data_IF_142165149602
#
_entry.id   IF_142165149602
#
_cell.length_a   1.000
_cell.length_b   1.000
_cell.length_c   1.000
_cell.angle_alpha   90.00
_cell.angle_beta   90.00
_cell.angle_gamma   90.00
#
_symmetry.space_group_name_H-M   'P 1'
#
loop_
_entity.id
_entity.type
_entity.pdbx_description
1 polymer ?
#
# COMPACT_ATOMS: atom_id res chain seq x y z
N UNK A 1 -9.36 90.19 -17.24
CA UNK A 1 -9.36 89.00 -16.36
C UNK A 1 -9.84 87.49 -16.97
N UNK A 2 -8.91 86.83 -16.76
CA UNK A 2 -8.81 84.96 -17.14
C UNK A 2 -9.25 84.69 -15.72
N UNK A 3 -10.36 83.68 -15.91
CA UNK A 3 -10.66 82.99 -14.84
C UNK A 3 -9.78 81.52 -15.04
N UNK A 4 -8.59 81.28 -14.25
CA UNK A 4 -8.12 79.84 -14.18
C UNK A 4 -8.78 78.64 -13.20
N UNK A 5 -9.77 77.78 -14.03
CA UNK A 5 -10.40 76.87 -13.09
C UNK A 5 -9.07 75.80 -12.67
N UNK A 6 -9.36 75.26 -11.39
CA UNK A 6 -8.26 74.33 -11.13
C UNK A 6 -9.18 72.86 -10.65
N UNK A 7 -9.02 72.37 -11.83
CA UNK A 7 -9.21 70.34 -11.89
C UNK A 7 -8.54 69.92 -10.68
N UNK A 8 -9.04 69.70 -10.28
CA UNK A 8 -9.04 68.08 -9.00
C UNK A 8 -9.19 67.17 -9.30
N UNK A 9 -8.42 66.67 -9.81
CA UNK A 9 -8.27 64.92 -9.93
C UNK A 9 -7.88 64.55 -8.54
N UNK A 10 -9.50 63.81 -7.89
CA UNK A 10 -9.22 62.91 -7.04
C UNK A 10 -8.74 61.63 -7.37
N UNK A 11 -7.65 60.34 -6.74
CA UNK A 11 -7.09 59.38 -7.34
C UNK A 11 -7.99 58.70 -6.53
N UNK A 12 -8.88 57.88 -6.78
CA UNK A 12 -9.28 56.82 -6.00
C UNK A 12 -8.28 55.63 -5.96
N UNK A 13 -7.65 55.32 -5.02
CA UNK A 13 -6.44 54.15 -4.87
C UNK A 13 -7.86 53.11 -4.42
N UNK A 14 -8.15 52.02 -5.38
CA UNK A 14 -8.92 50.85 -5.18
C UNK A 14 -8.08 50.35 -4.63
N UNK A 15 -8.14 49.75 -3.00
CA UNK A 15 -6.99 48.74 -2.46
C UNK A 15 -8.20 47.50 -3.10
N UNK A 16 -7.45 46.79 -3.95
CA UNK A 16 -7.87 45.24 -3.78
C UNK A 16 -7.27 44.50 -2.56
N UNK A 17 -8.12 43.94 -1.66
CA UNK A 17 -7.90 43.03 -0.85
C UNK A 17 -7.92 41.89 -1.37
N UNK A 18 -7.08 41.30 -1.73
CA UNK A 18 -7.04 40.00 -1.75
C UNK A 18 -6.94 39.09 -0.59
N UNK A 19 -8.13 39.04 -0.45
CA UNK A 19 -8.34 38.29 0.69
C UNK A 19 -8.13 37.01 0.71
N UNK A 20 -6.86 36.23 1.41
CA UNK A 20 -6.50 34.96 1.22
C UNK A 20 -7.93 34.27 1.53
N UNK A 21 -8.78 33.36 0.74
CA UNK A 21 -9.59 32.69 1.21
C UNK A 21 -9.07 31.65 2.25
N UNK A 22 -9.81 31.58 3.39
CA UNK A 22 -9.11 30.54 4.53
C UNK A 22 -9.49 29.38 4.05
N UNK A 23 -8.48 28.35 3.96
CA UNK A 23 -8.57 27.34 3.35
C UNK A 23 -9.62 26.76 4.01
N UNK A 24 -10.89 26.03 3.44
CA UNK A 24 -12.14 25.24 4.20
C UNK A 24 -11.52 23.69 4.59
N UNK A 25 -11.28 23.49 5.94
CA UNK A 25 -11.33 22.31 6.90
C UNK A 25 -12.08 21.87 7.63
N UNK A 26 -12.58 20.39 6.83
CA UNK A 26 -13.38 19.84 8.00
C UNK A 26 -12.81 18.53 8.40
N UNK A 27 -12.79 18.61 9.97
CA UNK A 27 -11.82 17.80 10.80
C UNK A 27 -12.41 16.82 10.91
N UNK A 28 -11.85 15.61 10.77
CA UNK A 28 -11.74 14.61 11.37
C UNK A 28 -11.04 14.37 12.61
N UNK A 29 -9.74 15.16 12.70
CA UNK A 29 -9.63 15.31 14.62
C UNK A 29 -8.66 16.80 14.67
N UNK A 30 -8.92 17.62 15.86
CA UNK A 30 -7.95 18.65 15.63
C UNK A 30 -6.86 18.72 16.97
N UNK A 31 -8.34 19.07 18.32
CA UNK A 31 -8.04 18.53 19.31
C UNK A 31 -9.36 17.48 19.75
N UNK A 32 -8.74 16.86 21.26
CA UNK A 32 -10.28 16.14 21.95
C UNK A 32 -11.26 16.46 22.01
N UNK A 33 -11.75 17.54 22.19
CA UNK A 33 -12.92 18.41 23.17
C UNK A 33 -12.91 19.54 21.66
N UNK A 34 -12.85 19.45 20.22
CA UNK A 34 -12.77 20.28 19.52
C UNK A 34 -14.26 20.12 18.53
N UNK A 35 -15.09 21.46 18.49
CA UNK A 35 -16.19 21.12 18.50
C UNK A 35 -16.17 21.22 16.63
N UNK A 36 -15.42 21.35 16.17
CA UNK A 36 -14.91 20.78 14.58
C UNK A 36 -14.52 19.43 14.40
N UNK A 37 -14.29 18.84 15.39
CA UNK A 37 -14.22 17.04 15.28
C UNK A 37 -16.17 17.00 14.73
N UNK A 38 -15.65 16.14 13.73
CA UNK A 38 -17.25 15.72 12.86
C UNK A 38 -17.40 13.99 13.07
N UNK A 39 -15.91 13.33 13.32
CA UNK A 39 -16.18 12.03 13.02
C UNK A 39 -15.64 11.42 14.53
N UNK A 40 -16.28 10.37 14.95
CA UNK A 40 -15.92 9.43 16.25
C UNK A 40 -15.50 8.14 16.50
N UNK A 41 -14.24 8.45 16.99
CA UNK A 41 -13.30 7.30 17.03
C UNK A 41 -14.06 5.94 17.73
N UNK A 42 -15.31 5.08 17.10
CA UNK A 42 -15.60 3.83 17.56
C UNK A 42 -15.95 2.68 16.53
N UNK A 43 -15.34 2.48 15.42
CA UNK A 43 -15.20 1.40 14.89
C UNK A 43 -13.99 0.43 14.93
N UNK A 44 -14.32 -0.63 16.13
CA UNK A 44 -13.09 -1.61 16.30
C UNK A 44 -12.92 -2.56 15.31
N UNK A 45 -11.90 -2.92 15.08
CA UNK A 45 -11.70 -4.06 14.07
C UNK A 45 -10.51 -4.73 14.67
N UNK A 46 -10.69 -6.12 14.22
CA UNK A 46 -9.77 -7.28 14.22
C UNK A 46 -9.31 -7.70 15.45
N UNK A 47 -7.82 -7.16 16.11
CA UNK A 47 -7.30 -7.66 17.27
C UNK A 47 -7.54 -6.53 17.53
N UNK A 48 -8.51 -6.00 18.42
CA UNK A 48 -8.64 -4.59 19.31
C UNK A 48 -8.66 -4.64 20.55
N UNK A 49 -8.19 -5.69 21.03
CA UNK A 49 -7.97 -6.37 22.12
C UNK A 49 -6.43 -5.53 22.35
N UNK A 50 -5.53 -5.98 21.42
CA UNK A 50 -4.20 -5.48 21.04
C UNK A 50 -3.73 -4.15 20.85
N UNK A 51 -5.03 -2.91 20.77
CA UNK A 51 -4.74 -1.31 21.09
C UNK A 51 -5.35 -0.83 21.78
N UNK A 52 -4.41 -0.04 22.19
CA UNK A 52 -4.70 1.11 23.22
C UNK A 52 -4.66 2.21 22.41
N UNK A 53 -5.91 2.60 22.64
CA UNK A 53 -6.50 4.18 22.36
C UNK A 53 -6.71 5.13 23.38
N UNK A 54 -5.88 6.91 23.04
CA UNK A 54 -5.85 7.77 23.50
C UNK A 54 -6.11 8.72 22.87
N UNK A 55 -7.37 9.64 22.46
CA UNK A 55 -6.75 10.75 22.00
C UNK A 55 -7.16 12.22 22.48
N UNK A 56 -6.74 12.56 23.96
CA UNK A 56 -6.35 13.59 24.55
C UNK A 56 -4.68 12.89 25.10
N UNK A 57 -3.42 12.54 24.18
CA UNK A 57 -2.47 12.86 24.43
C UNK A 57 -1.44 13.93 24.38
N UNK A 58 -0.75 14.54 25.97
CA UNK A 58 -0.02 15.45 25.91
C UNK A 58 1.27 15.35 25.57
N UNK A 59 1.81 14.14 24.92
CA UNK A 59 2.94 14.35 24.92
C UNK A 59 3.72 15.16 23.43
N UNK A 60 3.83 15.99 23.50
CA UNK A 60 4.22 17.08 22.21
C UNK A 60 3.46 16.83 21.07
N UNK A 61 1.65 17.36 20.86
CA UNK A 61 1.12 17.57 20.25
C UNK A 61 1.76 18.47 18.85
N UNK A 62 1.44 18.49 17.81
CA UNK A 62 1.78 19.31 16.86
C UNK A 62 0.85 20.29 16.50
N UNK A 63 -0.05 20.78 17.18
CA UNK A 63 -0.80 21.94 17.08
C UNK A 63 -1.93 21.32 18.36
N UNK A 64 -2.32 22.91 18.98
CA UNK A 64 -3.51 22.96 19.93
C UNK A 64 -2.88 22.12 21.56
N UNK A 65 -3.60 21.72 22.38
CA UNK A 65 -3.29 20.96 23.80
C UNK A 65 -3.09 19.41 23.41
N UNK A 66 -3.68 18.22 22.55
CA UNK A 66 -4.07 17.26 22.53
C UNK A 66 -3.60 16.51 21.32
N UNK A 67 -3.05 15.44 21.32
CA UNK A 67 -2.74 14.78 20.30
C UNK A 67 -3.64 13.67 20.02
N UNK A 68 -3.64 12.75 19.24
CA UNK A 68 -4.22 11.20 19.34
C UNK A 68 -2.73 10.39 19.16
N UNK A 69 -2.90 9.41 20.55
CA UNK A 69 -1.56 8.59 21.23
C UNK A 69 -2.58 6.44 20.47
N UNK A 70 -1.91 6.48 19.45
CA UNK A 70 -2.14 4.46 19.73
C UNK A 70 -1.04 4.00 19.98
N UNK A 71 -1.58 2.33 20.45
CA UNK A 71 -0.05 1.95 21.13
C UNK A 71 -0.58 0.15 20.25
N UNK A 72 0.05 0.00 19.71
CA UNK A 72 -0.65 -1.43 18.93
C UNK A 72 0.71 -2.29 19.43
N UNK A 73 0.06 -3.77 20.23
CA UNK A 73 1.18 -5.13 20.96
C UNK A 73 0.86 -5.79 19.92
N UNK A 74 0.55 -6.25 18.89
CA UNK A 74 0.75 -7.87 17.90
C UNK A 74 0.81 -8.67 18.80
N UNK A 75 -0.06 -9.00 19.54
CA UNK A 75 -0.71 -9.97 20.31
C UNK A 75 -1.60 -11.27 19.74
N UNK A 76 -1.93 -10.57 18.92
CA UNK A 76 -3.17 -11.40 17.94
C UNK A 76 -4.00 -11.84 19.15
N UNK A 77 -4.80 -11.21 20.04
CA UNK A 77 -5.55 -11.15 20.98
C UNK A 77 -7.02 -12.08 20.71
N UNK A 78 -7.45 -11.37 19.34
CA UNK A 78 -8.67 -12.34 18.84
C UNK A 78 -8.32 -13.26 17.75
N UNK A 79 -7.21 -13.69 17.65
CA UNK A 79 -6.43 -14.79 16.53
C UNK A 79 -6.12 -13.88 15.23
N UNK A 80 -6.96 -12.58 14.83
CA UNK A 80 -6.64 -12.21 13.17
C UNK A 80 -5.09 -12.05 12.88
N UNK A 81 -4.70 -11.47 13.89
CA UNK A 81 -3.23 -10.94 13.19
C UNK A 81 -3.37 -9.42 12.86
N UNK A 82 -4.12 -8.38 12.49
CA UNK A 82 -4.27 -7.31 12.43
C UNK A 82 -5.16 -6.54 13.06
N UNK A 83 -5.43 -5.67 13.64
CA UNK A 83 -6.47 -4.22 14.16
C UNK A 83 -6.44 -3.10 13.94
N UNK A 84 -7.33 -2.17 13.52
CA UNK A 84 -8.03 -1.12 13.46
C UNK A 84 -8.97 -0.68 14.15
N UNK A 85 -8.98 0.62 13.98
CA UNK A 85 -10.11 1.86 14.33
C UNK A 85 -10.54 2.48 13.40
N UNK A 86 -11.73 2.76 13.28
CA UNK A 86 -12.72 3.73 12.39
C UNK A 86 -13.08 5.03 12.97
N UNK A 87 -12.81 6.53 12.33
CA UNK A 87 -13.42 7.56 12.79
C UNK A 87 -15.22 7.48 11.77
N UNK A 88 -16.00 7.34 12.75
CA UNK A 88 -17.08 7.28 11.95
C UNK A 88 -18.02 8.41 11.89
N UNK A 89 -18.80 8.63 11.11
CA UNK A 89 -20.06 9.95 11.00
C UNK A 89 -20.85 9.66 12.58
N UNK A 90 -21.50 8.89 13.32
CA UNK A 90 -21.90 8.45 14.44
C UNK A 90 -21.24 7.39 14.62
N UNK A 91 -21.68 7.80 16.47
CA UNK A 91 -20.46 6.01 17.51
C UNK A 91 -21.57 4.82 16.29
N UNK A 92 -20.74 3.98 16.29
CA UNK A 92 -21.00 2.69 16.00
C UNK A 92 -21.88 2.51 14.64
N UNK A 93 -21.35 3.34 13.47
CA UNK A 93 -22.59 3.38 12.16
C UNK A 93 -21.86 2.56 10.97
N UNK A 94 -21.97 1.39 11.38
CA UNK A 94 -20.98 0.52 10.14
C UNK A 94 -22.26 0.59 9.02
N UNK A 95 -22.87 1.77 8.78
CA UNK A 95 -24.19 1.60 7.16
C UNK A 95 -25.01 1.61 7.71
N UNK A 96 -25.29 1.40 9.12
CA UNK A 96 -26.74 1.21 9.68
C UNK A 96 -27.63 2.28 9.72
N UNK A 97 -26.86 3.48 9.78
CA UNK A 97 -27.45 4.90 10.14
C UNK A 97 -27.07 5.70 9.24
N UNK A 98 -28.06 6.54 8.92
CA UNK A 98 -28.40 8.13 7.77
C UNK A 98 -27.10 8.51 8.51
N UNK A 99 -26.39 8.99 8.62
CA UNK A 99 -25.92 10.01 9.25
C UNK A 99 -23.99 10.34 8.47
N UNK A 100 -24.32 9.88 7.43
CA UNK A 100 -22.73 9.83 6.04
C UNK A 100 -22.77 11.54 6.05
N UNK A 101 -21.61 12.26 5.89
CA UNK A 101 -21.01 13.36 5.25
C UNK A 101 -21.17 13.76 3.87
N UNK A 102 -21.88 14.58 3.29
CA UNK A 102 -21.49 14.70 1.96
C UNK A 102 -20.16 15.46 2.05
N UNK A 103 -19.37 15.63 2.00
CA UNK A 103 -17.65 15.70 1.53
C UNK A 103 -17.39 16.07 0.14
N UNK A 104 -18.22 16.50 -1.01
CA UNK A 104 -18.15 16.39 -2.35
C UNK A 104 -17.84 18.31 -2.30
N UNK A 105 -16.82 18.76 -2.53
CA UNK A 105 -15.93 19.68 -2.71
C UNK A 105 -14.49 19.68 -2.47
N UNK A 106 -14.12 18.51 -1.79
CA UNK A 106 -12.62 18.02 -1.42
C UNK A 106 -11.89 17.40 -1.80
N UNK A 107 -11.09 17.35 -2.13
CA UNK A 107 -10.14 16.57 -3.46
C UNK A 107 -8.88 15.38 -2.47
N UNK A 108 -8.47 16.58 -0.50
CA UNK A 108 -7.51 15.40 0.20
C UNK A 108 -8.31 15.71 0.93
N UNK A 109 -7.43 14.56 1.58
CA UNK A 109 -7.43 14.39 3.07
C UNK A 109 -5.82 14.38 3.88
N UNK A 110 -6.05 15.01 4.78
CA UNK A 110 -4.77 15.63 5.22
C UNK A 110 -4.55 15.12 6.83
N UNK A 111 -3.56 14.65 6.86
CA UNK A 111 -3.10 13.93 8.50
C UNK A 111 -1.61 14.37 9.06
N UNK A 112 -1.43 14.14 10.12
CA UNK A 112 0.17 14.63 10.88
C UNK A 112 0.24 13.10 11.66
N UNK A 113 1.30 12.56 11.12
CA UNK A 113 2.03 11.20 12.17
C UNK A 113 3.28 10.89 12.53
N UNK A 114 3.42 10.80 13.66
CA UNK A 114 5.40 10.34 14.08
C UNK A 114 4.95 9.09 14.90
N UNK A 115 5.96 8.36 14.71
CA UNK A 115 6.69 7.03 15.65
C UNK A 115 6.75 8.00 17.15
N UNK A 116 6.81 7.30 17.96
CA UNK A 116 7.63 7.34 19.23
C UNK A 116 8.97 6.87 18.79
N UNK A 117 9.30 6.23 18.43
CA UNK A 117 11.21 6.44 18.25
C UNK A 117 11.49 5.67 16.35
N UNK A 118 10.53 6.02 15.81
CA UNK A 118 10.70 6.30 14.26
C UNK A 118 11.10 4.80 13.89
N UNK A 119 10.21 4.51 12.64
CA UNK A 119 10.58 3.24 12.16
C UNK A 119 9.11 2.42 12.37
N UNK A 120 8.03 2.64 13.67
CA UNK A 120 6.61 2.18 13.46
C UNK A 120 6.26 2.50 11.90
N UNK A 121 4.85 1.54 11.88
CA UNK A 121 4.68 1.34 10.71
C UNK A 121 2.70 1.66 10.88
N UNK A 122 2.50 2.31 10.07
CA UNK A 122 1.10 2.37 9.92
C UNK A 122 0.76 1.12 8.58
N UNK A 123 -0.02 -0.04 8.64
CA UNK A 123 -0.37 -0.57 7.36
C UNK A 123 -0.89 -0.15 6.62
N UNK A 124 -2.06 0.69 7.27
CA UNK A 124 -2.93 1.46 6.04
C UNK A 124 -3.62 2.06 6.68
N UNK A 125 -3.77 3.12 6.41
CA UNK A 125 -4.97 4.37 5.87
C UNK A 125 -5.84 4.26 5.26
N UNK A 126 -7.43 4.51 5.55
CA UNK A 126 -8.29 3.98 4.87
C UNK A 126 -9.88 5.41 5.15
N UNK A 127 -10.31 5.26 3.99
CA UNK A 127 -11.17 6.76 3.75
C UNK A 127 -12.40 6.14 2.85
N UNK A 128 -13.54 5.94 3.62
CA UNK A 128 -14.93 5.35 3.56
C UNK A 128 -14.39 3.87 3.64
N UNK A 129 -15.33 2.76 2.72
CA UNK A 129 -14.87 1.51 2.67
C UNK A 129 -15.68 0.51 3.30
N UNK A 130 -16.82 1.17 4.38
CA UNK A 130 -18.17 0.56 5.41
C UNK A 130 -19.16 0.85 4.06
N UNK A 131 -19.02 -0.64 3.21
CA UNK A 131 -19.76 -0.87 2.15
C UNK A 131 -20.64 -2.03 2.13
N UNK A 132 -20.45 -3.01 2.52
CA UNK A 132 -20.96 -4.09 2.62
C UNK A 132 -20.73 -4.92 4.69
N UNK A 133 -21.79 -5.82 4.79
CA UNK A 133 -21.51 -6.34 5.65
C UNK A 133 -20.41 -7.79 5.47
N UNK A 134 -19.42 -7.39 5.46
CA UNK A 134 -18.25 -8.79 5.69
C UNK A 134 -18.52 -10.23 5.97
N UNK A 135 -19.59 -10.24 6.51
CA UNK A 135 -20.03 -11.84 7.28
C UNK A 135 -21.28 -12.35 5.88
N UNK A 136 -22.09 -11.47 5.66
CA UNK A 136 -22.63 -12.11 4.83
C UNK A 136 -22.79 -11.45 3.08
N UNK A 137 -21.76 -10.56 2.83
CA UNK A 137 -21.81 -10.18 1.19
C UNK A 137 -22.72 -9.00 1.32
N UNK A 138 -23.79 -8.63 2.13
CA UNK A 138 -24.82 -7.66 1.48
C UNK A 138 -24.50 -6.22 1.74
N UNK A 139 -24.43 -5.68 1.17
CA UNK A 139 -24.69 -3.78 0.98
C UNK A 139 -25.17 -3.64 2.55
N UNK A 140 -24.41 -2.37 3.12
CA UNK A 140 -25.43 -1.90 3.90
C UNK A 140 -26.36 -0.84 3.74
N UNK A 141 -27.23 -0.59 4.63
CA UNK A 141 -28.43 0.63 4.48
C UNK A 141 -27.88 1.75 3.85
N UNK A 142 -26.53 2.26 4.01
CA UNK A 142 -26.31 3.73 3.99
C UNK A 142 -24.89 3.26 3.96
N UNK A 143 -24.33 2.95 2.52
CA UNK A 143 -22.87 2.71 2.40
C UNK A 143 -22.56 3.80 1.96
N UNK A 144 -20.84 3.93 2.19
CA UNK A 144 -19.57 4.68 1.77
C UNK A 144 -19.50 4.52 0.31
N UNK A 145 -20.00 5.94 0.10
CA UNK A 145 -19.91 6.25 -1.74
C UNK A 145 -18.51 5.63 -2.54
N UNK A 146 -17.65 5.70 -1.71
CA UNK A 146 -16.28 5.33 -1.77
C UNK A 146 -15.23 4.67 -0.86
N UNK A 147 -14.44 4.19 -1.61
CA UNK A 147 -13.41 3.48 -0.78
C UNK A 147 -11.24 3.74 -1.29
N UNK A 148 -11.03 4.74 -0.40
CA UNK A 148 -9.69 5.08 -0.82
C UNK A 148 -8.71 4.29 0.39
N UNK A 149 -7.73 3.81 -0.27
CA UNK A 149 -7.09 3.08 1.02
C UNK A 149 -5.23 3.52 0.60
N UNK A 150 -4.24 4.08 1.78
CA UNK A 150 -3.07 4.45 1.34
C UNK A 150 -2.28 3.75 2.75
N UNK A 151 -1.17 3.54 1.85
CA UNK A 151 0.10 3.02 2.88
C UNK A 151 1.00 1.71 2.12
N UNK A 152 1.36 1.17 2.61
CA UNK A 152 2.02 1.31 4.22
C UNK A 152 2.94 2.67 4.39
N UNK A 153 2.95 3.02 5.34
CA UNK A 153 3.37 4.15 6.15
C UNK A 153 4.83 3.60 7.21
N UNK A 154 5.98 4.15 6.80
CA UNK A 154 6.97 4.12 8.08
C UNK A 154 7.22 5.33 8.57
N UNK A 155 6.83 5.35 9.74
CA UNK A 155 6.92 6.77 10.23
C UNK A 155 8.06 7.27 10.66
N UNK A 156 8.44 8.71 10.78
CA UNK A 156 9.56 9.62 11.42
C UNK A 156 9.66 9.57 13.05
N UNK A 157 10.29 9.81 13.77
CA UNK A 157 10.03 10.17 15.44
C UNK A 157 9.72 11.64 15.30
N UNK A 158 10.16 12.80 13.90
CA UNK A 158 9.39 13.62 14.17
C UNK A 158 8.42 13.75 13.26
N UNK A 159 7.16 14.53 13.67
CA UNK A 159 6.02 14.94 12.99
C UNK A 159 6.27 15.31 11.43
N UNK A 160 5.78 14.42 10.26
CA UNK A 160 5.55 14.44 8.93
C UNK A 160 3.69 14.81 8.65
N UNK A 161 3.98 15.74 7.99
CA UNK A 161 2.48 15.77 6.96
C UNK A 161 2.39 14.97 5.94
N UNK A 162 1.10 14.10 6.05
CA UNK A 162 1.09 12.74 4.77
C UNK A 162 -0.21 13.47 4.19
N UNK A 163 -1.22 13.07 2.98
CA UNK A 163 -2.09 13.09 2.44
C UNK A 163 -2.16 12.00 1.66
N UNK A 164 -3.87 11.71 1.76
CA UNK A 164 -4.52 10.93 0.48
C UNK A 164 -5.33 11.79 -0.56
N UNK A 165 -4.82 11.15 -1.92
CA UNK A 165 -5.47 12.35 -2.99
C UNK A 165 -7.08 11.67 -3.07
N UNK A 166 -7.60 12.17 -3.29
CA UNK A 166 -9.29 12.37 -3.48
C UNK A 166 -9.72 12.77 -4.70
N UNK A 167 -8.82 13.54 -5.35
CA UNK A 167 -9.34 13.75 -7.09
C UNK A 167 -10.04 12.78 -7.25
N UNK A 168 -11.34 12.91 -8.20
CA UNK A 168 -12.65 11.84 -9.03
C UNK A 168 -12.65 10.83 -7.68
N UNK A 169 -13.00 10.89 -6.82
CA UNK A 169 -13.66 10.29 -5.72
C UNK A 169 -14.76 10.55 -5.61
N UNK A 170 -15.82 9.34 -5.67
CA UNK A 170 -17.51 9.77 -4.55
C UNK A 170 -17.45 9.93 -3.48
N UNK A 171 -17.55 11.49 -3.12
CA UNK A 171 -17.37 11.99 -1.76
C UNK A 171 -18.31 12.49 -1.26
N UNK A 172 -19.78 12.35 -2.27
CA UNK A 172 -20.99 12.67 -1.55
C UNK A 172 -21.47 11.85 -0.63
N UNK A 173 -21.13 10.90 0.26
CA UNK A 173 -21.76 9.83 1.38
C UNK A 173 -20.34 9.32 2.12
N UNK A 174 -20.25 9.80 3.33
CA UNK A 174 -19.11 9.49 3.69
C UNK A 174 -19.36 8.72 5.05
N UNK A 175 -19.46 7.55 5.72
CA UNK A 175 -19.54 7.40 7.17
C UNK A 175 -18.37 7.26 7.73
N UNK A 176 -16.94 6.61 7.10
CA UNK A 176 -15.90 6.06 7.61
C UNK A 176 -15.05 7.32 7.15
N UNK A 177 -15.09 8.30 8.16
CA UNK A 177 -13.91 9.53 8.02
C UNK A 177 -12.67 9.13 7.53
N UNK A 178 -11.96 8.31 8.55
CA UNK A 178 -10.51 7.47 8.50
C UNK A 178 -10.71 6.58 9.42
N UNK A 179 -10.15 5.17 8.50
CA UNK A 179 -9.55 4.15 9.81
C UNK A 179 -8.00 4.32 9.59
N UNK A 180 -7.16 3.46 10.63
CA UNK A 180 -5.94 3.50 10.92
C UNK A 180 -5.91 1.60 11.31
N UNK A 181 -5.25 1.05 10.49
CA UNK A 181 -5.16 -0.32 10.40
C UNK A 181 -3.61 -0.38 10.77
N UNK A 182 -3.29 -1.53 11.78
CA UNK A 182 -1.67 -2.13 12.03
C UNK A 182 -2.38 -3.68 11.81
N UNK A 183 -1.02 -3.93 11.23
CA UNK A 183 -0.80 -5.39 11.06
C UNK A 183 0.41 -6.61 11.44
N UNK A 184 0.61 -7.32 12.03
CA UNK A 184 1.53 -8.03 13.10
C UNK A 184 2.53 -8.85 12.24
N UNK A 185 2.78 -8.62 10.84
CA UNK A 185 3.34 -9.07 10.05
C UNK A 185 4.54 -7.60 9.72
N UNK A 186 4.32 -6.31 9.91
CA UNK A 186 4.42 -4.94 9.34
C UNK A 186 5.02 -4.37 11.31
N UNK A 187 4.64 -5.14 12.58
CA UNK A 187 4.74 -4.15 13.39
C UNK A 187 6.35 -5.33 14.19
N UNK A 188 7.17 -5.51 13.48
CA UNK A 188 7.97 -6.11 14.82
C UNK A 188 8.17 -6.17 16.38
N UNK A 189 6.97 -5.64 16.77
CA UNK A 189 6.63 -5.96 18.17
C UNK A 189 5.84 -4.63 18.92
N UNK A 190 5.93 -4.42 19.95
CA UNK A 190 4.99 -3.14 20.41
C UNK A 190 5.23 -1.94 19.69
N UNK A 191 4.86 -1.22 19.64
CA UNK A 191 4.69 -0.10 18.60
C UNK A 191 3.70 0.96 19.33
N UNK A 192 3.92 2.49 18.94
CA UNK A 192 3.49 3.55 19.38
C UNK A 192 3.28 4.84 18.46
N UNK A 193 2.09 4.94 18.14
CA UNK A 193 1.85 6.05 16.92
C UNK A 193 1.34 7.05 17.52
N UNK A 194 1.29 8.59 17.13
CA UNK A 194 0.58 9.77 17.03
C UNK A 194 0.49 10.51 16.23
N UNK A 195 -1.15 10.78 15.83
CA UNK A 195 -1.75 11.41 14.73
C UNK A 195 -2.22 12.79 15.87
N UNK A 196 -2.31 13.74 14.81
CA UNK A 196 -2.33 15.24 14.77
C UNK A 196 -3.23 15.70 13.58
N UNK A 197 -3.75 16.58 13.88
CA UNK A 197 -4.87 17.58 12.30
C UNK A 197 -4.89 16.74 11.42
N UNK A 198 -6.25 16.29 11.46
CA UNK A 198 -6.60 15.15 10.81
C UNK A 198 -7.67 16.01 9.90
N UNK A 199 -7.77 16.28 8.69
CA UNK A 199 -9.09 16.66 7.65
C UNK A 199 -9.01 16.78 6.65
N UNK A 200 -10.33 16.59 6.13
CA UNK A 200 -10.80 16.83 4.53
C UNK A 200 -9.89 18.64 3.98
N UNK A 201 -9.79 19.03 3.26
CA UNK A 201 -9.34 20.22 2.36
C UNK A 201 -9.73 20.19 1.04
N UNK A 202 -9.47 21.52 -0.20
CA UNK A 202 -9.17 21.34 -1.69
C UNK A 202 -8.26 21.77 -1.63
N UNK A 203 -7.43 21.39 -2.70
CA UNK A 203 -6.41 21.57 -3.20
C UNK A 203 -6.47 21.92 -4.63
N UNK A 204 -6.35 23.24 -5.88
CA UNK A 204 -6.58 23.46 -6.80
C UNK A 204 -5.78 22.92 -7.39
N UNK A 205 -4.52 22.94 -7.40
CA UNK A 205 -3.32 21.74 -7.49
C UNK A 205 -3.39 20.06 -7.66
N UNK A 206 -3.86 19.69 -6.93
CA UNK A 206 -3.76 18.40 -6.64
C UNK A 206 -4.71 17.56 -8.31
N UNK A 207 -3.60 16.76 -8.75
CA UNK A 207 -3.99 16.49 -10.05
C UNK A 207 -4.96 15.25 -9.94
N UNK A 208 -5.91 14.36 -10.27
CA UNK A 208 -5.89 12.56 -10.42
C UNK A 208 -4.47 12.01 -10.64
N UNK A 209 -3.86 11.27 -9.42
CA UNK A 209 -2.50 10.34 -9.52
C UNK A 209 -3.09 9.51 -10.59
N UNK A 210 -2.83 10.14 -11.91
CA UNK A 210 -2.33 8.67 -13.01
C UNK A 210 -1.90 7.46 -12.12
N UNK A 211 -2.67 6.78 -12.44
CA UNK A 211 -2.48 4.71 -12.23
C UNK A 211 -0.91 4.57 -12.09
N UNK A 212 -0.20 5.45 -11.87
CA UNK A 212 1.35 5.37 -11.87
C UNK A 212 2.23 5.08 -11.04
N UNK A 213 2.81 3.75 -10.78
CA UNK A 213 3.84 3.31 -10.02
C UNK A 213 4.99 4.45 -9.78
N UNK A 214 5.57 4.59 -8.73
CA UNK A 214 6.84 4.91 -8.74
C UNK A 214 7.91 3.73 -9.15
N UNK A 215 9.29 3.99 -9.71
CA UNK A 215 9.98 3.30 -9.88
C UNK A 215 11.28 3.83 -9.15
N UNK A 216 12.16 3.00 -8.78
CA UNK A 216 12.11 1.50 -8.82
C UNK A 216 11.09 0.89 -8.20
N UNK A 217 9.91 -0.10 -8.66
CA UNK A 217 9.10 -1.11 -8.32
C UNK A 217 9.58 -1.91 -8.27
N UNK A 218 9.51 -2.10 -6.71
CA UNK A 218 9.94 -3.95 -6.13
C UNK A 218 8.85 -4.75 -6.25
N UNK A 219 8.91 -5.97 -6.56
CA UNK A 219 8.45 -7.39 -5.59
C UNK A 219 8.97 -8.13 -4.92
N UNK A 220 10.26 -7.69 -4.65
CA UNK A 220 10.98 -8.69 -3.47
C UNK A 220 12.48 -7.05 -3.46
N UNK A 221 12.72 -6.87 -1.72
CA UNK A 221 13.93 -6.11 -2.07
C UNK A 221 14.35 -6.88 -0.66
N UNK A 222 13.33 -7.12 0.61
CA UNK A 222 13.79 -7.92 2.00
C UNK A 222 12.68 -8.08 2.37
N UNK A 223 12.53 -9.34 3.21
CA UNK A 223 11.42 -10.18 3.65
C UNK A 223 10.70 -9.20 4.28
N UNK A 224 10.96 -7.88 5.19
CA UNK A 224 9.74 -6.98 5.34
C UNK A 224 10.17 -5.74 4.83
N UNK A 225 10.23 -5.37 4.10
CA UNK A 225 10.36 -4.64 3.42
C UNK A 225 8.78 -4.01 3.21
N UNK A 226 8.67 -2.65 3.13
CA UNK A 226 7.25 -1.91 2.94
C UNK A 226 7.24 -1.91 1.13
N UNK A 227 8.30 -2.09 0.43
CA UNK A 227 8.66 -1.43 -0.31
C UNK A 227 8.15 -2.76 -1.33
N UNK A 228 8.13 -4.19 -0.85
CA UNK A 228 7.47 -5.58 -1.61
C UNK A 228 5.90 -5.19 -1.98
N UNK A 229 5.35 -5.09 -3.50
CA UNK A 229 4.15 -5.31 -3.93
C UNK A 229 3.44 -6.44 -4.62
N UNK A 230 4.39 -7.42 -3.98
CA UNK A 230 3.74 -8.65 -4.53
C UNK A 230 3.93 -9.89 -3.37
N UNK A 231 2.69 -11.22 -3.34
CA UNK A 231 2.76 -12.16 -2.94
C UNK A 231 3.53 -12.99 -3.13
N UNK A 232 4.63 -14.16 -2.93
CA UNK A 232 4.30 -15.48 -3.60
C UNK A 232 3.63 -16.18 -3.04
N UNK A 233 2.97 -16.50 -3.44
CA UNK A 233 1.37 -17.00 -3.75
C UNK A 233 1.29 -18.01 -4.82
N UNK A 234 0.98 -18.20 -5.91
CA UNK A 234 0.78 -19.34 -7.00
C UNK A 234 1.83 -19.96 -7.24
N UNK A 235 1.67 -20.98 -6.30
CA UNK A 235 2.04 -22.20 -6.56
C UNK A 235 1.65 -23.02 -7.85
N UNK A 236 2.68 -24.05 -8.89
CA UNK A 236 2.88 -24.60 -9.89
C UNK A 236 3.58 -25.44 -10.19
N UNK A 237 2.81 -26.70 -9.94
CA UNK A 237 1.21 -26.77 -10.76
C UNK A 237 0.48 -26.77 -8.82
N UNK A 238 -0.51 -26.88 -8.69
CA UNK A 238 -0.94 -26.95 -7.29
C UNK A 238 -0.52 -27.87 -5.94
N UNK A 239 -0.04 -28.62 -6.72
CA UNK A 239 0.61 -29.88 -6.13
C UNK A 239 2.06 -29.25 -5.50
N UNK A 240 2.25 -28.39 -5.94
CA UNK A 240 3.96 -27.61 -5.80
C UNK A 240 4.59 -27.82 -4.33
N UNK A 241 3.42 -27.55 -3.65
CA UNK A 241 3.65 -27.69 -1.97
C UNK A 241 4.75 -28.57 -1.89
N UNK A 242 4.73 -30.12 -2.44
CA UNK A 242 5.16 -30.82 -2.02
C UNK A 242 6.44 -31.09 -2.38
N UNK A 243 7.18 -30.09 -3.58
CA UNK A 243 7.98 -30.49 -4.52
C UNK A 243 9.19 -28.80 -4.01
N UNK A 244 8.13 -27.91 -3.24
CA UNK A 244 9.20 -26.50 -2.89
C UNK A 244 9.10 -26.43 -1.66
N UNK A 245 10.42 -25.49 -1.47
CA UNK A 245 10.31 -24.72 0.25
C UNK A 245 10.98 -23.42 -0.08
N UNK A 246 10.23 -22.75 0.33
CA UNK A 246 10.18 -21.22 0.08
C UNK A 246 10.62 -20.25 1.02
N UNK A 247 11.98 -19.38 1.36
CA UNK A 247 12.50 -19.30 2.52
C UNK A 247 12.40 -17.27 1.92
N UNK A 248 11.28 -16.79 1.99
CA UNK A 248 11.78 -15.17 1.89
C UNK A 248 12.74 -14.48 2.71
N UNK A 249 12.79 -15.30 3.59
CA UNK A 249 13.66 -14.43 5.29
C UNK A 249 15.06 -15.19 5.15
N UNK A 250 15.60 -15.36 4.44
CA UNK A 250 17.44 -16.64 4.37
C UNK A 250 17.88 -15.05 4.48
N UNK A 251 18.68 -15.42 5.76
CA UNK A 251 19.54 -14.32 6.57
C UNK A 251 21.14 -14.49 5.87
N UNK A 252 21.26 -15.97 5.41
CA UNK A 252 23.06 -16.51 5.12
C UNK A 252 23.04 -15.72 3.70
N UNK A 253 24.44 -14.84 3.61
CA UNK A 253 24.61 -14.47 1.99
C UNK A 253 23.91 -13.73 1.34
N UNK A 254 22.77 -12.80 1.99
CA UNK A 254 21.56 -11.98 0.83
C UNK A 254 22.69 -11.35 -0.22
N UNK A 255 22.11 -10.79 -0.74
CA UNK A 255 23.43 -9.81 -2.29
C UNK A 255 22.95 -8.35 -1.56
N UNK A 256 21.71 -7.74 -1.23
CA UNK A 256 21.77 -6.67 -0.32
C UNK A 256 20.92 -6.93 0.72
N UNK A 257 20.45 -6.01 1.83
CA UNK A 257 20.04 -5.96 2.95
C UNK A 257 20.28 -6.83 3.95
N UNK A 258 19.42 -7.09 4.66
CA UNK A 258 19.00 -8.09 5.40
C UNK A 258 18.25 -9.87 5.30
N UNK A 259 18.57 -9.66 4.21
CA UNK A 259 17.68 -11.44 3.29
C UNK A 259 17.48 -11.38 2.49
N UNK A 260 17.71 -12.68 1.39
CA UNK A 260 17.16 -13.12 0.11
C UNK A 260 15.81 -13.91 0.32
N UNK A 261 15.92 -14.91 -0.49
CA UNK A 261 14.80 -15.26 -1.19
C UNK A 261 15.56 -16.94 -1.51
N UNK A 262 15.42 -18.03 -0.47
CA UNK A 262 15.90 -18.94 -0.62
C UNK A 262 14.51 -20.06 -1.01
N UNK A 263 15.74 -20.84 -2.25
CA UNK A 263 14.38 -21.95 -3.05
C UNK A 263 14.84 -23.06 -3.00
N UNK A 264 14.19 -24.59 -2.46
CA UNK A 264 14.55 -25.75 -2.69
C UNK A 264 13.38 -26.30 -3.77
N UNK A 265 14.20 -26.79 -4.50
CA UNK A 265 12.95 -27.62 -5.53
C UNK A 265 13.60 -29.62 -5.51
N UNK A 266 12.22 -30.32 -5.37
CA UNK A 266 12.66 -31.56 -5.22
C UNK A 266 11.24 -32.22 -5.98
N UNK A 267 11.21 -33.30 -6.65
CA UNK A 267 10.50 -33.69 -7.28
C UNK A 267 9.46 -34.79 -6.45
N UNK A 268 9.20 -34.55 -4.99
CA UNK A 268 9.25 -34.96 -4.16
C UNK A 268 7.21 -35.99 -5.29
N UNK A 269 6.66 -35.14 -5.75
CA UNK A 269 5.28 -35.37 -6.16
C UNK A 269 4.91 -36.08 -7.73
N UNK A 270 6.30 -36.11 -8.06
CA UNK A 270 6.67 -37.02 -9.65
C UNK A 270 6.01 -36.02 -10.82
N UNK A 271 5.95 -34.77 -10.22
CA UNK A 271 5.22 -34.09 -11.46
C UNK A 271 6.25 -33.23 -12.58
N UNK A 272 7.75 -33.67 -11.89
CA UNK A 272 8.59 -33.49 -12.82
C UNK A 272 8.70 -31.57 -12.68
N UNK A 273 8.25 -30.83 -13.23
CA UNK A 273 8.28 -29.42 -12.71
C UNK A 273 7.50 -28.75 -11.49
N UNK A 274 8.34 -27.60 -11.09
CA UNK A 274 7.68 -26.88 -10.59
C UNK A 274 7.83 -24.96 -10.73
N UNK A 275 6.88 -24.86 -10.38
CA UNK A 275 7.41 -22.68 -10.77
C UNK A 275 6.46 -22.23 -9.76
N UNK A 276 6.87 -21.00 -9.26
CA UNK A 276 5.57 -20.07 -8.09
C UNK A 276 5.56 -18.54 -8.94
N UNK A 277 4.61 -18.04 -8.63
CA UNK A 277 4.34 -16.62 -9.01
C UNK A 277 4.04 -15.81 -7.97
N UNK A 278 4.50 -14.39 -8.20
CA UNK A 278 4.64 -13.54 -6.77
C UNK A 278 3.50 -12.54 -7.46
N UNK A 279 2.26 -12.98 -6.45
CA UNK A 279 0.78 -12.28 -7.19
C UNK A 279 0.19 -11.16 -6.39
N UNK A 280 -0.40 -10.47 -6.76
CA UNK A 280 -1.42 -9.37 -6.23
C UNK A 280 -3.00 -9.32 -6.69
N UNK A 281 -3.51 -9.56 -5.66
CA UNK A 281 -2.92 -9.76 -4.41
C UNK A 281 -2.77 -11.61 -4.18
N UNK A 282 -2.56 -12.25 -3.24
CA UNK A 282 -2.19 -13.34 -2.96
C UNK A 282 -3.14 -14.13 -3.47
N UNK A 283 -3.23 -15.23 -4.08
CA UNK A 283 -3.64 -16.44 -4.93
C UNK A 283 -4.53 -16.02 -5.94
N UNK A 284 -4.36 -14.65 -6.55
CA UNK A 284 -4.87 -14.25 -7.80
C UNK A 284 -4.63 -14.79 -8.93
N UNK A 285 -5.48 -15.46 -9.64
CA UNK A 285 -5.79 -16.21 -11.16
C UNK A 285 -6.28 -15.32 -12.03
N UNK A 286 -6.71 -14.27 -12.09
CA UNK A 286 -7.31 -13.22 -12.49
C UNK A 286 -8.38 -13.20 -12.25
N UNK A 287 -8.75 -13.77 -10.90
CA UNK A 287 -10.69 -13.39 -10.22
C UNK A 287 -10.53 -11.91 -9.80
N UNK A 288 -9.67 -11.47 -9.12
CA UNK A 288 -9.71 -10.37 -8.50
C UNK A 288 -10.25 -8.73 -9.57
N UNK A 289 -11.16 -7.90 -9.12
CA UNK A 289 -11.30 -7.18 -10.09
C UNK A 289 -10.40 -6.15 -9.81
N UNK A 290 -9.65 -5.23 -10.61
CA UNK A 290 -9.05 -3.69 -10.26
C UNK A 290 -7.62 -4.08 -9.35
N UNK A 291 -6.89 -4.98 -9.53
CA UNK A 291 -6.47 -5.67 -8.96
C UNK A 291 -4.86 -5.94 -9.13
N UNK A 292 -4.64 -5.37 -10.53
CA UNK A 292 -3.49 -5.48 -11.36
C UNK A 292 -2.56 -3.59 -10.95
N UNK A 293 -1.46 -3.82 -11.44
CA UNK A 293 -0.63 -2.68 -11.00
C UNK A 293 -0.53 -2.07 -12.44
N UNK A 294 -0.11 -0.91 -12.62
CA UNK A 294 -0.24 -0.13 -13.88
C UNK A 294 1.42 0.05 -14.00
N UNK A 295 2.30 -0.65 -14.59
CA UNK A 295 3.53 -0.66 -14.47
C UNK A 295 3.83 0.41 -15.87
N UNK A 296 3.51 0.74 -16.34
CA UNK A 296 3.81 2.14 -17.74
C UNK A 296 4.92 2.07 -17.75
N UNK A 297 5.85 2.66 -18.46
CA UNK A 297 7.16 2.95 -18.05
C UNK A 297 8.21 2.45 -17.91
N UNK A 298 8.18 1.13 -17.03
CA UNK A 298 9.07 0.19 -17.04
C UNK A 298 9.54 -0.30 -18.30
N UNK A 299 10.90 -0.29 -18.40
CA UNK A 299 11.60 -0.51 -19.49
C UNK A 299 12.31 -2.21 -19.01
N UNK A 300 12.40 -2.34 -17.77
CA UNK A 300 13.16 -3.72 -17.97
C UNK A 300 12.86 -4.31 -15.95
N UNK A 301 12.53 -4.90 -15.85
CA UNK A 301 12.93 -5.85 -14.64
C UNK A 301 14.04 -6.59 -14.14
N UNK A 302 14.86 -6.07 -13.43
CA UNK A 302 16.37 -6.68 -12.90
C UNK A 302 15.93 -7.43 -11.36
N UNK A 303 16.57 -8.25 -11.50
CA UNK A 303 16.92 -9.48 -10.49
C UNK A 303 18.09 -9.85 -10.15
N UNK A 304 18.88 -10.26 -8.83
CA UNK A 304 19.74 -11.24 -8.43
C UNK A 304 19.56 -12.53 -8.35
N UNK A 305 20.69 -13.78 -8.77
CA UNK A 305 20.09 -14.71 -8.75
C UNK A 305 21.68 -15.70 -8.56
N UNK A 306 21.30 -16.85 -7.78
CA UNK A 306 22.33 -17.21 -7.59
C UNK A 306 22.24 -18.97 -7.64
N UNK A 307 22.67 -20.05 -8.22
CA UNK A 307 22.65 -21.61 -7.29
C UNK A 307 23.63 -21.52 -6.32
N UNK A 308 23.27 -22.96 -5.77
CA UNK A 308 24.04 -23.09 -4.46
C UNK A 308 25.44 -23.51 -4.69
N UNK A 309 24.98 -24.38 -6.15
CA UNK A 309 26.55 -25.17 -6.55
C UNK A 309 27.24 -24.35 -7.65
N UNK A 310 26.31 -23.83 -8.39
CA UNK A 310 26.23 -23.33 -10.01
C UNK A 310 25.69 -24.64 -11.04
N UNK A 311 25.32 -24.08 -12.07
CA UNK A 311 24.21 -25.44 -12.67
C UNK A 311 23.44 -25.45 -12.83
N UNK A 312 22.34 -24.93 -12.06
CA UNK A 312 21.11 -25.09 -11.43
C UNK A 312 20.39 -24.12 -13.34
N UNK A 313 19.60 -25.50 -13.63
CA UNK A 313 18.96 -24.74 -14.85
C UNK A 313 17.26 -24.03 -14.09
N UNK A 314 17.50 -22.81 -14.48
CA UNK A 314 15.84 -21.88 -14.06
C UNK A 314 15.24 -22.28 -15.71
N UNK A 315 14.01 -22.92 -15.98
CA UNK A 315 13.40 -23.02 -17.56
C UNK A 315 13.11 -21.09 -17.71
N UNK A 316 12.33 -20.64 -17.36
CA UNK A 316 11.74 -19.78 -17.38
C UNK A 316 12.33 -18.50 -15.75
N UNK A 317 12.78 -17.20 -16.51
CA UNK A 317 12.11 -16.15 -15.81
C UNK A 317 11.03 -15.30 -16.16
N UNK A 318 9.80 -14.80 -15.61
CA UNK A 318 9.25 -14.06 -16.79
C UNK A 318 7.89 -12.94 -15.54
N UNK A 319 7.36 -11.88 -16.13
CA UNK A 319 6.70 -11.29 -15.78
C UNK A 319 5.45 -11.30 -16.66
N UNK A 320 4.32 -11.27 -15.72
CA UNK A 320 2.45 -10.90 -16.69
C UNK A 320 2.55 -12.93 -16.79
N UNK A 321 1.40 -12.56 -17.69
CA UNK A 321 0.86 -13.73 -18.49
C UNK A 321 0.09 -14.81 -17.81
N UNK A 322 -0.45 -14.23 -16.75
CA UNK A 322 -1.46 -15.22 -15.71
C UNK A 322 -2.59 -14.51 -17.03
N UNK A 323 -3.33 -15.69 -18.04
CA UNK A 323 -4.05 -15.48 -18.71
C UNK A 323 -5.14 -16.17 -18.25
N UNK A 324 -5.67 -16.71 -17.07
CA UNK A 324 -6.77 -17.41 -16.57
C UNK A 324 -7.76 -16.53 -15.80
N UNK A 325 -9.06 -16.32 -16.08
CA UNK A 325 -9.46 -15.19 -15.33
C UNK A 325 -10.41 -14.66 -15.87
N UNK A 326 -10.94 -13.64 -15.46
CA UNK A 326 -11.55 -12.35 -15.88
C UNK A 326 -10.76 -11.18 -16.02
N UNK A 327 -9.80 -11.19 -14.92
CA UNK A 327 -8.98 -10.14 -15.00
C UNK A 327 -7.29 -10.51 -15.07
N UNK A 328 -7.15 -10.86 -16.55
CA UNK A 328 -5.46 -11.07 -16.96
C UNK A 328 -4.63 -10.44 -16.92
N UNK A 329 -3.42 -10.41 -16.79
CA UNK A 329 -2.59 -9.38 -17.42
C UNK A 329 -2.36 -9.21 -18.51
N UNK A 330 -2.22 -7.55 -18.83
CA UNK A 330 -2.38 -7.18 -19.93
C UNK A 330 -1.05 -7.87 -21.32
N UNK A 331 -0.02 -8.35 -20.60
CA UNK A 331 0.87 -9.39 -21.46
C UNK A 331 1.94 -9.75 -20.56
N UNK A 332 2.80 -10.37 -21.12
CA UNK A 332 3.97 -10.97 -20.46
C UNK A 332 5.35 -10.80 -21.13
N UNK A 333 6.56 -10.99 -20.49
CA UNK A 333 7.54 -11.06 -20.82
C UNK A 333 8.63 -12.28 -19.79
N UNK A 334 10.05 -12.24 -20.89
CA UNK A 334 10.50 -13.58 -19.85
C UNK A 334 12.07 -13.80 -20.61
N UNK A 335 12.98 -14.67 -19.75
CA UNK A 335 13.87 -15.24 -20.23
C UNK A 335 14.28 -16.38 -19.69
N UNK A 336 14.70 -17.32 -20.22
CA UNK A 336 15.22 -18.62 -19.91
C UNK A 336 15.78 -19.43 -21.32
N UNK A 337 16.09 -20.74 -21.68
CA UNK A 337 16.66 -20.96 -19.70
C UNK A 337 17.65 -20.82 -19.26
N UNK A 338 17.59 -20.67 -17.90
CA UNK A 338 18.97 -19.37 -17.28
C UNK A 338 20.01 -20.61 -16.59
N UNK A 339 20.95 -20.35 -17.07
CA UNK A 339 21.88 -21.85 -15.97
C UNK A 339 22.99 -20.71 -14.57
N UNK A 340 22.10 -20.76 -13.84
CA UNK A 340 22.78 -19.89 -12.48
C UNK A 340 24.25 -20.51 -12.01
N UNK A 341 24.63 -19.30 -11.67
CA UNK A 341 26.61 -19.08 -11.11
C UNK A 341 26.53 -19.30 -9.32
N UNK A 342 27.09 -20.02 -8.80
CA UNK A 342 27.45 -20.11 -7.72
C UNK A 342 27.50 -18.69 -7.02
N UNK A 343 27.97 -17.63 -7.71
CA UNK A 343 28.16 -16.39 -7.58
C UNK A 343 27.03 -15.43 -7.66
N UNK A 344 26.61 -14.32 -6.90
CA UNK A 344 25.55 -13.61 -7.07
C UNK A 344 25.71 -12.62 -8.65
N UNK A 345 24.38 -13.30 -9.77
CA UNK A 345 24.46 -12.47 -10.66
C UNK A 345 23.10 -11.49 -11.30
N UNK A 346 23.53 -10.20 -11.60
CA UNK A 346 22.45 -9.52 -11.73
C UNK A 346 22.00 -10.14 -13.50
N UNK A 347 20.45 -10.09 -13.43
CA UNK A 347 19.53 -10.74 -14.79
C UNK A 347 18.80 -10.09 -15.07
N UNK A 348 18.20 -9.73 -16.33
CA UNK A 348 17.25 -8.53 -16.70
C UNK A 348 16.21 -9.00 -17.77
N UNK A 349 15.43 -8.78 -17.59
CA UNK A 349 13.77 -8.91 -18.73
C UNK A 349 13.89 -7.62 -19.05
N UNK A 350 13.70 -7.44 -20.72
CA UNK A 350 13.66 -6.67 -21.31
C UNK A 350 12.28 -6.04 -21.55
N UNK A 351 11.31 -5.15 -20.96
CA UNK A 351 10.24 -4.70 -20.84
C UNK A 351 9.67 -3.83 -21.66
N UNK A 352 10.93 -3.67 -22.75
CA UNK A 352 10.42 -2.26 -24.26
C UNK A 352 9.07 -3.26 -25.17
N UNK A 353 8.23 -2.35 -25.42
CA UNK A 353 6.76 -2.82 -25.50
C UNK A 353 5.98 -3.91 -25.58
N UNK A 354 6.15 -4.09 -24.16
CA UNK A 354 5.40 -4.46 -23.31
C UNK A 354 4.11 -3.94 -23.09
N UNK A 355 2.73 -4.60 -22.69
CA UNK A 355 1.94 -3.55 -22.52
C UNK A 355 1.88 -4.15 -20.82
N UNK A 356 2.06 -3.51 -20.40
CA UNK A 356 2.23 -3.14 -18.63
C UNK A 356 0.83 -2.37 -17.72
N UNK A 357 -0.33 -2.10 -18.73
CA UNK A 357 -0.81 -1.55 -17.97
C UNK A 357 -1.90 -2.38 -16.43
N UNK A 358 -1.72 -3.40 -17.06
CA UNK A 358 -2.65 -4.60 -15.89
C UNK A 358 -1.53 -5.27 -15.39
N UNK A 359 -1.27 -5.69 -14.39
CA UNK A 359 0.03 -7.09 -14.23
C UNK A 359 -0.58 -7.14 -12.60
N UNK A 360 -0.99 -8.33 -12.78
CA UNK A 360 -1.31 -9.24 -11.22
C UNK A 360 -0.04 -10.31 -10.98
N UNK A 361 0.87 -10.54 -11.93
CA UNK A 361 1.55 -11.66 -11.87
C UNK A 361 3.26 -10.67 -12.17
N UNK A 362 3.40 -10.29 -11.18
CA UNK A 362 4.87 -9.44 -10.83
C UNK A 362 6.17 -10.10 -11.36
N UNK A 363 5.93 -11.52 -10.99
CA UNK A 363 7.14 -12.49 -11.26
C UNK A 363 7.10 -13.76 -11.08
N UNK A 364 7.61 -14.38 -12.00
CA UNK A 364 7.31 -15.77 -11.83
C UNK A 364 8.86 -16.69 -12.46
N UNK A 365 9.13 -17.46 -11.68
CA UNK A 365 9.97 -18.59 -12.18
C UNK A 365 9.39 -20.01 -12.22
N UNK A 366 9.90 -20.66 -13.55
CA UNK A 366 9.99 -22.01 -13.33
C UNK A 366 10.78 -23.11 -13.45
N UNK A 367 10.94 -24.23 -13.17
CA UNK A 367 12.10 -24.97 -13.57
C UNK A 367 11.35 -26.70 -13.77
N UNK A 368 12.22 -27.45 -14.09
CA UNK A 368 11.82 -28.78 -14.60
C UNK A 368 13.13 -29.82 -13.52
N UNK A 369 12.97 -31.06 -13.61
CA UNK A 369 13.74 -31.76 -12.84
C UNK A 369 14.81 -32.60 -14.06
N UNK A 370 14.28 -32.60 -15.30
CA UNK A 370 15.00 -33.11 -16.24
C UNK A 370 15.95 -32.29 -17.25
N UNK A 371 16.47 -31.23 -16.34
CA UNK A 371 17.67 -30.76 -16.92
C UNK A 371 18.23 -30.04 -15.83
N UNK A 372 18.12 -30.91 -14.59
CA UNK A 372 18.77 -30.16 -13.15
C UNK A 372 19.27 -31.89 -12.96
N UNK A 373 19.79 -31.60 -11.59
CA UNK A 373 19.93 -32.70 -10.85
C UNK A 373 18.91 -33.48 -10.11
N UNK A 374 18.61 -34.96 -10.35
CA UNK A 374 17.37 -35.85 -9.77
C UNK A 374 17.55 -35.64 -8.63
N UNK A 375 18.44 -35.12 -7.43
CA UNK A 375 18.20 -34.91 -6.22
C UNK A 375 17.39 -33.63 -5.67
N UNK A 376 17.77 -32.70 -6.68
CA UNK A 376 16.67 -31.62 -6.59
C UNK A 376 17.86 -30.41 -6.74
N UNK A 377 17.39 -29.02 -6.49
CA UNK A 377 18.47 -27.64 -6.91
C UNK A 377 17.79 -27.14 -5.72
N UNK A 378 19.31 -26.19 -5.54
CA UNK A 378 18.98 -24.98 -4.42
C UNK A 378 19.65 -23.57 -5.42
N UNK A 379 18.83 -22.67 -4.85
CA UNK A 379 18.71 -21.30 -5.59
C UNK A 379 18.20 -19.96 -4.72
N UNK A 380 18.68 -19.07 -5.03
CA UNK A 380 18.48 -17.83 -4.76
C UNK A 380 18.12 -16.15 -5.41
N UNK A 381 17.60 -16.24 -5.38
CA UNK A 381 16.71 -14.60 -5.58
C UNK A 381 16.93 -13.50 -4.83
N UNK A 382 17.25 -12.12 -5.33
CA UNK A 382 17.19 -10.97 -4.10
C UNK A 382 16.95 -9.74 -4.99
N UNK A 383 16.47 -8.61 -4.62
CA UNK A 383 16.68 -7.29 -5.12
C UNK A 383 15.75 -7.45 -6.92
N UNK A 384 14.42 -7.90 -6.83
CA UNK A 384 13.65 -7.77 -7.97
C UNK A 384 12.81 -6.84 -8.11
N UNK A 385 13.09 -6.21 -9.17
CA UNK A 385 12.44 -4.90 -9.14
C UNK A 385 12.23 -4.75 -10.81
N UNK A 386 11.15 -3.66 -11.23
CA UNK A 386 10.81 -2.97 -12.31
C UNK A 386 11.79 -1.45 -12.28
N UNK A 387 12.12 -1.10 -13.34
CA UNK A 387 13.11 0.01 -13.71
C UNK A 387 12.64 0.68 -15.06
N UNK A 388 12.81 1.92 -15.19
CA UNK A 388 13.21 2.40 -16.32
C UNK A 388 14.17 2.97 -17.02
N UNK A 389 15.24 2.73 -16.99
CA UNK A 389 16.61 2.94 -17.17
C UNK A 389 17.38 1.42 -17.31
#
# INVERSE_FOLDING_TARGET
MRKISLLILAGMVIFSLSGLAQEEKFYVYSDKNSPSNHFIPSGWMGDYGDLRFNDQALEEPLSGATSIKITYSAKKSQGQGWTGIYWQSSQNNWGTKDTGFDLTGFNKLVFNARGKNGGEVITTLKMGGIIENPATGEPYPYPDSTNVEYGPIRLTKDWQQYSINLVDKDLFYVNGGLAIIFNASHAGGEQTVYLDDIYYTYDPNLKKEEAGVSFPFYVYADSNSLDNHYIPSGWMPATAARDLKLNVNWKENPYSGDSCIRVEYRNNSGTRWAGIYWQQPANNWGTVPDAGFNLQGAKKITFWAKGERGGELINEFKVGGIVSGEFIDSDSAGIGPVQLRPEWQKYEIDLRGADLSYVIGGFCWATNIDVNDPEGIVFYLDEIKYETQ
#
